data_IF_724075219626
#
_entry.id   IF_724075219626
#
_cell.length_a   1.000
_cell.length_b   1.000
_cell.length_c   1.000
_cell.angle_alpha   90.00
_cell.angle_beta   90.00
_cell.angle_gamma   90.00
#
_symmetry.space_group_name_H-M   'P 1'
#
loop_
_entity.id
_entity.type
_entity.pdbx_description
1 polymer ?
#
# COMPACT_ATOMS: atom_id res chain seq x y z
N UNK A 1 -8.41 -22.58 -34.48
CA UNK A 1 -8.96 -22.18 -33.81
C UNK A 1 -7.98 -20.82 -32.93
N UNK A 2 -8.33 -19.46 -34.03
CA UNK A 2 -7.71 -18.65 -33.83
C UNK A 2 -7.36 -18.07 -31.80
N UNK A 3 -6.29 -18.02 -31.24
CA UNK A 3 -6.67 -17.53 -30.03
C UNK A 3 -7.49 -15.80 -30.11
N UNK A 4 -8.25 -15.88 -29.20
CA UNK A 4 -9.49 -14.40 -29.49
C UNK A 4 -8.01 -13.14 -29.25
N UNK A 5 -7.03 -13.31 -29.35
CA UNK A 5 -5.90 -12.04 -29.11
C UNK A 5 -5.18 -11.89 -30.19
N UNK A 6 -6.00 -12.16 -31.65
CA UNK A 6 -4.87 -12.19 -32.69
C UNK A 6 -5.67 -10.33 -33.39
N UNK A 7 -6.93 -10.27 -33.03
CA UNK A 7 -8.18 -9.14 -33.76
C UNK A 7 -7.48 -8.04 -32.80
N UNK A 8 -7.66 -7.08 -33.57
CA UNK A 8 -7.31 -5.63 -32.92
C UNK A 8 -8.09 -5.26 -31.95
N UNK A 9 -9.56 -5.24 -32.06
CA UNK A 9 -10.95 -4.89 -31.95
C UNK A 9 -10.80 -6.34 -30.39
N UNK A 10 -10.45 -6.68 -30.18
CA UNK A 10 -10.75 -8.01 -29.35
C UNK A 10 -9.64 -7.47 -28.34
N UNK A 11 -7.94 -7.18 -28.43
CA UNK A 11 -7.27 -6.79 -27.92
C UNK A 11 -7.40 -5.49 -27.24
N UNK A 12 -7.81 -4.97 -28.27
CA UNK A 12 -8.40 -3.09 -27.07
C UNK A 12 -9.48 -3.71 -26.16
N UNK A 13 -10.52 -4.22 -26.22
CA UNK A 13 -11.27 -4.52 -25.04
C UNK A 13 -10.26 -5.64 -23.91
N UNK A 14 -9.83 -6.14 -24.38
CA UNK A 14 -8.76 -6.89 -22.99
C UNK A 14 -7.93 -6.32 -22.40
N UNK A 15 -7.34 -5.08 -23.20
CA UNK A 15 -6.54 -3.82 -22.29
C UNK A 15 -7.63 -3.11 -21.52
N UNK A 16 -8.50 -3.05 -22.07
CA UNK A 16 -9.55 -1.71 -21.18
C UNK A 16 -10.07 -2.79 -19.92
N UNK A 17 -10.51 -4.32 -19.83
CA UNK A 17 -10.72 -4.88 -19.04
C UNK A 17 -9.62 -5.07 -18.34
N UNK A 18 -8.27 -5.12 -18.46
CA UNK A 18 -7.01 -5.28 -17.82
C UNK A 18 -6.77 -4.35 -16.96
N UNK A 19 -6.89 -2.74 -17.46
CA UNK A 19 -6.93 -1.81 -16.49
C UNK A 19 -8.30 -1.38 -15.48
N UNK A 20 -9.51 -1.95 -16.17
CA UNK A 20 -10.40 -1.89 -15.01
C UNK A 20 -10.17 -3.41 -13.32
N UNK A 21 -9.44 -4.56 -13.95
CA UNK A 21 -8.88 -5.06 -12.72
C UNK A 21 -8.10 -4.44 -12.17
N UNK A 22 -7.08 -4.23 -12.35
CA UNK A 22 -6.48 -3.26 -12.01
C UNK A 22 -6.44 -2.28 -11.21
N UNK A 23 -7.45 -1.39 -11.42
CA UNK A 23 -8.08 -0.02 -10.61
C UNK A 23 -8.64 -0.68 -9.69
N UNK A 24 -9.99 -1.32 -10.10
CA UNK A 24 -10.54 -2.65 -8.99
C UNK A 24 -9.57 -2.72 -7.85
N UNK A 25 -8.92 -3.28 -8.71
CA UNK A 25 -7.85 -4.65 -7.34
C UNK A 25 -7.22 -3.06 -6.11
N UNK A 26 -6.59 -2.08 -6.81
CA UNK A 26 -6.65 -1.10 -5.89
C UNK A 26 -6.78 -0.24 -5.54
N UNK A 27 -8.28 -0.18 -5.58
CA UNK A 27 -9.10 0.27 -4.37
C UNK A 27 -10.04 -0.62 -3.51
N UNK A 28 -9.62 -2.01 -4.12
CA UNK A 28 -10.29 -2.69 -2.78
C UNK A 28 -9.04 -3.11 -1.53
N UNK A 29 -7.99 -3.72 -2.31
CA UNK A 29 -6.81 -3.59 -1.16
C UNK A 29 -6.23 -2.26 -1.05
N UNK A 30 -6.41 -0.91 -1.34
CA UNK A 30 -6.39 0.21 -0.84
C UNK A 30 -6.49 0.47 0.70
N UNK A 31 -7.88 -0.33 1.09
CA UNK A 31 -8.94 -0.35 2.60
C UNK A 31 -7.87 -1.35 3.47
N UNK A 32 -7.18 -1.74 3.25
CA UNK A 32 -6.58 -2.81 4.08
C UNK A 32 -5.17 -1.98 4.35
N UNK A 33 -4.58 -0.48 3.67
CA UNK A 33 -3.53 0.49 4.37
C UNK A 33 -3.78 1.13 5.36
N UNK A 34 -2.68 1.53 6.15
CA UNK A 34 -2.59 2.35 6.85
C UNK A 34 -3.19 3.66 6.28
N UNK A 35 -2.59 4.26 5.52
CA UNK A 35 -2.66 5.27 4.34
C UNK A 35 -3.55 5.10 3.42
N UNK A 36 -5.10 4.82 2.85
CA UNK A 36 -5.80 4.26 2.31
C UNK A 36 -5.40 5.45 0.62
N UNK A 37 -5.36 6.58 0.88
CA UNK A 37 -5.23 7.97 -0.11
C UNK A 37 -4.17 7.69 -1.37
N UNK A 38 -2.62 6.85 -1.29
CA UNK A 38 -2.22 6.42 -2.54
C UNK A 38 -2.44 5.51 -3.65
N UNK A 39 -2.81 4.50 -3.12
CA UNK A 39 -3.24 3.44 -3.86
C UNK A 39 -5.14 3.75 -4.33
N UNK A 40 -5.42 4.24 -3.35
CA UNK A 40 -7.23 4.28 -3.81
C UNK A 40 -7.05 6.02 -4.36
N UNK A 41 -6.16 6.96 -4.80
CA UNK A 41 -6.48 7.73 -6.17
C UNK A 41 -5.75 6.82 -6.83
N UNK A 42 -4.58 6.05 -7.35
CA UNK A 42 -4.09 5.53 -8.26
C UNK A 42 -5.71 4.76 -9.13
N UNK A 43 -6.08 3.86 -8.23
CA UNK A 43 -6.85 3.17 -8.63
C UNK A 43 -8.37 3.80 -9.43
N UNK A 44 -8.78 5.28 -8.62
CA UNK A 44 -9.73 5.63 -9.56
C UNK A 44 -9.11 6.32 -10.48
N UNK A 45 -7.83 6.67 -10.91
CA UNK A 45 -7.36 7.50 -11.84
C UNK A 45 -7.26 6.69 -13.13
N UNK A 46 -6.92 5.10 -12.93
CA UNK A 46 -7.22 4.36 -13.80
C UNK A 46 -8.79 3.97 -13.89
N UNK A 47 -9.50 3.46 -13.48
CA UNK A 47 -10.64 3.47 -13.77
C UNK A 47 -11.38 4.51 -14.80
N UNK A 48 -10.73 5.92 -14.09
CA UNK A 48 -12.15 6.72 -15.06
C UNK A 48 -11.26 6.82 -16.33
N UNK A 49 -9.52 6.87 -16.49
CA UNK A 49 -9.30 6.45 -17.96
C UNK A 49 -9.66 5.19 -18.83
N UNK A 50 -10.16 4.30 -17.94
CA UNK A 50 -10.40 3.30 -18.68
C UNK A 50 -12.18 3.57 -18.81
N UNK A 51 -12.85 4.12 -18.29
CA UNK A 51 -14.03 4.73 -18.40
C UNK A 51 -13.87 5.29 -20.00
N UNK A 52 -12.76 6.43 -19.35
CA UNK A 52 -13.13 7.27 -21.06
C UNK A 52 -12.40 6.63 -22.35
N UNK A 53 -11.84 5.56 -22.30
CA UNK A 53 -11.01 4.65 -23.34
C UNK A 53 -12.20 3.98 -23.88
N UNK A 54 -13.15 3.38 -22.88
CA UNK A 54 -14.18 2.85 -23.35
C UNK A 54 -15.23 3.56 -23.95
N UNK A 55 -15.99 4.40 -23.24
CA UNK A 55 -16.71 5.17 -24.00
C UNK A 55 -15.79 5.44 -25.30
N UNK A 56 -14.77 6.19 -25.59
CA UNK A 56 -13.94 5.96 -26.61
C UNK A 56 -13.86 5.25 -27.82
N UNK A 57 -13.91 4.16 -27.56
CA UNK A 57 -14.15 3.08 -28.73
C UNK A 57 -15.66 2.92 -29.54
N UNK A 58 -17.08 3.93 -28.75
CA UNK A 58 -17.71 4.43 -30.34
C UNK A 58 -17.67 5.46 -31.16
N UNK A 59 -16.53 6.13 -30.84
CA UNK A 59 -16.10 7.23 -31.66
C UNK A 59 -15.97 6.89 -32.91
N UNK A 60 -15.89 8.08 -34.00
CA UNK A 60 -15.46 7.50 -35.79
C UNK A 60 -13.97 6.74 -36.06
N UNK A 61 -13.01 7.28 -34.89
CA UNK A 61 -11.48 7.11 -35.09
C UNK A 61 -11.46 6.67 -33.29
N UNK A 62 -11.43 5.28 -32.68
CA UNK A 62 -11.28 4.63 -31.41
C UNK A 62 -9.56 4.98 -31.64
N UNK A 63 -9.38 4.89 -30.08
CA UNK A 63 -8.09 4.69 -29.89
C UNK A 63 -7.36 3.26 -30.12
N UNK A 64 -6.46 3.20 -30.93
CA UNK A 64 -5.47 1.72 -31.72
C UNK A 64 -4.90 1.36 -30.20
N UNK A 65 -4.50 0.11 -30.73
CA UNK A 65 -3.85 -0.60 -29.56
C UNK A 65 -2.43 -0.36 -28.99
N UNK A 66 -1.16 -0.22 -30.06
CA UNK A 66 -0.28 1.39 -29.92
C UNK A 66 -0.55 1.63 -28.78
N UNK A 67 -1.46 3.09 -29.60
CA UNK A 67 -1.52 4.44 -28.52
C UNK A 67 -2.23 3.85 -27.16
N UNK A 68 -2.53 2.52 -26.49
CA UNK A 68 -3.24 2.32 -25.61
C UNK A 68 -1.66 1.95 -24.47
N UNK A 69 -0.72 0.88 -25.64
CA UNK A 69 0.28 0.73 -24.95
C UNK A 69 1.33 2.01 -24.94
N UNK A 70 1.55 3.00 -25.50
CA UNK A 70 2.09 4.11 -24.79
C UNK A 70 1.33 4.64 -23.63
N UNK A 71 0.38 4.76 -23.61
CA UNK A 71 -0.13 5.46 -22.42
C UNK A 71 -0.08 4.25 -21.15
N UNK A 72 -0.21 3.22 -21.38
CA UNK A 72 0.22 2.04 -19.86
C UNK A 72 1.58 2.24 -19.74
N UNK A 73 2.38 2.19 -20.73
CA UNK A 73 4.32 2.49 -20.10
C UNK A 73 3.98 3.57 -19.27
N UNK A 74 3.49 4.75 -20.04
CA UNK A 74 3.78 6.05 -19.46
C UNK A 74 3.03 6.46 -18.24
N UNK A 75 2.02 5.89 -17.99
CA UNK A 75 1.31 5.66 -16.86
C UNK A 75 1.76 4.76 -15.94
N UNK A 76 2.42 3.58 -16.35
CA UNK A 76 2.60 2.36 -15.53
C UNK A 76 4.31 3.13 -14.80
N UNK A 77 5.13 3.46 -15.88
CA UNK A 77 6.31 4.10 -15.66
C UNK A 77 6.41 5.31 -14.57
N UNK A 78 5.91 6.23 -14.56
CA UNK A 78 5.16 7.17 -13.79
C UNK A 78 4.49 6.89 -11.81
N UNK A 79 3.75 5.88 -12.62
CA UNK A 79 2.92 5.02 -10.77
C UNK A 79 4.21 4.28 -10.44
N UNK A 80 5.22 3.98 -11.52
CA UNK A 80 6.14 2.95 -10.69
C UNK A 80 7.18 3.69 -9.77
N UNK A 81 7.88 4.63 -10.50
CA UNK A 81 8.68 6.02 -9.79
C UNK A 81 7.86 6.13 -8.43
N UNK A 82 6.68 7.14 -8.17
CA UNK A 82 6.37 7.35 -7.32
C UNK A 82 5.97 5.93 -6.24
N UNK A 83 5.51 4.82 -6.63
CA UNK A 83 5.28 3.70 -5.83
C UNK A 83 6.22 3.40 -5.30
N UNK A 84 7.18 3.05 -5.89
CA UNK A 84 8.84 2.81 -5.18
C UNK A 84 9.58 4.09 -4.20
N UNK A 85 9.05 5.96 -4.60
CA UNK A 85 9.22 6.16 -3.59
C UNK A 85 8.16 6.30 -2.38
N UNK A 86 7.40 6.03 -2.27
CA UNK A 86 6.01 5.34 -1.15
C UNK A 86 6.51 4.16 -0.56
N UNK A 87 6.89 3.35 -1.30
CA UNK A 87 7.25 2.26 -0.33
C UNK A 87 8.80 2.00 0.29
N UNK A 88 9.67 2.47 -0.82
CA UNK A 88 11.20 2.69 -0.16
C UNK A 88 11.59 3.36 0.78
N UNK A 89 10.94 4.78 0.61
CA UNK A 89 11.04 6.27 1.13
C UNK A 89 10.13 6.29 2.36
N UNK A 90 8.87 6.61 2.10
CA UNK A 90 7.75 7.20 2.97
C UNK A 90 7.30 6.36 4.05
N UNK A 91 7.42 4.83 3.33
CA UNK A 91 6.38 3.65 3.88
C UNK A 91 4.97 3.84 4.40
N UNK A 92 4.30 4.64 3.04
CA UNK A 92 2.87 4.83 3.47
C UNK A 92 2.08 4.02 2.60
N UNK A 93 2.74 3.50 1.47
CA UNK A 93 1.80 2.64 0.55
C UNK A 93 2.98 1.24 -0.21
N UNK A 94 2.27 0.18 -0.05
CA UNK A 94 3.03 -1.14 -1.09
C UNK A 94 2.28 -1.59 -1.76
N UNK A 95 1.51 -0.67 -2.24
CA UNK A 95 0.48 -1.25 -3.63
C UNK A 95 0.97 -0.60 -4.82
N UNK A 96 0.91 0.67 -4.69
CA UNK A 96 1.23 1.58 -6.04
C UNK A 96 2.02 1.23 -6.88
N UNK A 97 3.37 0.71 -6.15
CA UNK A 97 4.69 0.15 -7.28
C UNK A 97 4.01 -0.72 -8.30
N UNK A 98 3.84 -2.22 -7.48
CA UNK A 98 3.74 -3.61 -8.25
C UNK A 98 2.36 -3.17 -9.36
N UNK A 99 1.48 -2.48 -8.93
CA UNK A 99 0.62 -2.41 -9.61
C UNK A 99 0.71 -1.41 -10.84
N UNK A 100 1.56 -0.41 -10.82
CA UNK A 100 1.96 0.30 -11.83
C UNK A 100 3.04 -0.76 -12.69
N UNK A 101 3.97 -1.45 -11.99
CA UNK A 101 4.72 -2.26 -12.50
C UNK A 101 4.12 -2.82 -13.59
N UNK A 102 2.97 -4.04 -13.19
CA UNK A 102 2.23 -4.62 -14.02
C UNK A 102 1.72 -3.50 -15.29
N UNK A 103 1.37 -2.42 -14.85
CA UNK A 103 0.86 -1.70 -16.52
C UNK A 103 1.92 -1.38 -17.45
N UNK A 104 3.13 -0.88 -16.32
CA UNK A 104 3.97 -0.48 -17.69
C UNK A 104 5.00 -2.00 -18.23
N UNK A 105 5.14 -2.72 -17.82
CA UNK A 105 4.83 -4.52 -18.20
C UNK A 105 4.33 -4.54 -19.31
N UNK A 106 3.14 -4.57 -19.14
CA UNK A 106 2.23 -4.53 -20.01
C UNK A 106 1.75 -3.90 -21.46
N UNK A 107 2.77 -2.55 -21.23
CA UNK A 107 2.84 -1.47 -22.13
C UNK A 107 4.10 -1.63 -22.97
N UNK A 108 5.11 -1.75 -22.27
CA UNK A 108 6.31 -1.87 -22.64
C UNK A 108 6.70 -3.26 -23.45
N UNK A 109 6.25 -4.13 -22.70
CA UNK A 109 6.00 -5.82 -23.66
C UNK A 109 5.24 -5.16 -25.04
N UNK A 110 3.52 -4.67 -24.86
CA UNK A 110 2.98 -4.46 -26.00
C UNK A 110 3.51 -3.64 -27.10
N UNK A 111 4.41 -2.83 -27.08
CA UNK A 111 5.14 -2.18 -28.05
C UNK A 111 6.64 -2.79 -28.48
N UNK A 112 7.21 -3.63 -27.38
CA UNK A 112 8.47 -4.42 -28.18
C UNK A 112 7.48 -5.40 -28.90
N UNK A 113 6.84 -6.37 -28.89
CA UNK A 113 6.25 -7.44 -29.25
C UNK A 113 4.84 -6.58 -30.85
N UNK A 114 4.83 -5.90 -31.26
CA UNK A 114 4.20 -4.62 -32.20
C UNK A 114 5.57 -4.52 -33.13
N UNK A 115 6.71 -3.85 -32.24
CA UNK A 115 7.90 -3.90 -33.55
C UNK A 115 8.31 -5.08 -33.71
N UNK A 116 8.38 -6.17 -32.87
CA UNK A 116 9.18 -7.45 -32.95
C UNK A 116 10.48 -7.55 -34.33
N UNK A 117 9.31 -8.04 -35.50
CA UNK A 117 9.60 -8.04 -36.57
C UNK A 117 10.27 -7.25 -37.55
N UNK A 118 10.38 -5.92 -36.55
CA UNK A 118 10.90 -5.07 -37.65
C UNK A 118 12.54 -4.54 -37.50
N UNK A 119 13.00 -5.20 -35.86
CA UNK A 119 14.25 -5.17 -35.14
C UNK A 119 15.31 -5.98 -35.89
N UNK A 120 16.34 -5.85 -35.87
CA UNK A 120 17.52 -6.41 -36.34
C UNK A 120 17.88 -7.62 -35.27
N UNK A 121 18.27 -8.64 -35.45
CA UNK A 121 19.17 -9.55 -34.02
C UNK A 121 19.49 -8.80 -32.89
N UNK A 122 20.99 -7.91 -33.38
CA UNK A 122 20.71 -7.12 -31.93
C UNK A 122 20.38 -6.92 -30.95
N UNK A 123 19.17 -5.42 -31.77
CA UNK A 123 18.01 -5.44 -30.67
C UNK A 123 16.91 -6.47 -30.69
N UNK A 124 16.39 -7.14 -31.35
CA UNK A 124 15.66 -8.75 -30.75
C UNK A 124 16.68 -9.29 -29.48
N UNK A 125 17.95 -9.14 -29.11
CA UNK A 125 19.00 -9.83 -27.95
C UNK A 125 18.78 -8.42 -26.84
N UNK A 126 18.92 -7.14 -27.13
CA UNK A 126 18.76 -6.19 -26.17
C UNK A 126 17.32 -5.94 -25.94
N UNK A 127 16.23 -5.67 -26.81
CA UNK A 127 14.77 -6.52 -26.04
C UNK A 127 14.51 -7.42 -25.18
N UNK A 128 15.02 -8.52 -25.43
CA UNK A 128 15.07 -9.90 -24.72
C UNK A 128 15.51 -9.45 -23.10
N UNK A 129 16.82 -8.99 -23.22
CA UNK A 129 17.65 -9.03 -22.15
C UNK A 129 16.55 -8.27 -21.42
N UNK A 130 15.95 -6.38 -21.77
CA UNK A 130 15.17 -5.74 -21.39
C UNK A 130 14.20 -6.43 -20.39
N UNK A 131 13.48 -7.00 -21.50
CA UNK A 131 11.91 -8.12 -21.28
C UNK A 131 12.41 -9.08 -19.60
N UNK A 132 13.43 -9.45 -19.31
CA UNK A 132 14.28 -10.33 -18.39
C UNK A 132 14.29 -9.39 -17.13
N UNK A 133 14.54 -8.32 -17.26
CA UNK A 133 15.08 -7.40 -16.59
C UNK A 133 14.20 -6.92 -15.67
N UNK A 134 12.84 -6.31 -16.66
CA UNK A 134 11.41 -5.95 -16.96
C UNK A 134 10.80 -6.85 -15.87
N UNK A 135 10.63 -8.11 -16.35
CA UNK A 135 9.73 -9.29 -15.42
C UNK A 135 10.71 -9.34 -14.52
N UNK A 136 12.16 -9.68 -13.78
CA UNK A 136 12.38 -9.68 -13.13
C UNK A 136 12.27 -8.42 -11.58
N UNK A 137 12.51 -7.66 -12.23
CA UNK A 137 11.66 -6.08 -11.28
C UNK A 137 10.41 -6.21 -10.64
N UNK A 138 9.78 -6.64 -12.27
CA UNK A 138 8.18 -6.61 -11.11
C UNK A 138 7.69 -7.77 -10.17
N UNK A 139 8.68 -8.94 -10.60
CA UNK A 139 8.37 -9.79 -9.50
C UNK A 139 9.08 -9.58 -8.16
N UNK A 140 10.03 -8.74 -8.19
CA UNK A 140 10.57 -8.34 -7.15
C UNK A 140 9.73 -7.36 -6.14
N UNK A 141 9.11 -6.79 -7.30
CA UNK A 141 8.20 -5.86 -6.40
C UNK A 141 6.60 -6.40 -5.84
N UNK A 142 5.78 -7.14 -6.80
CA UNK A 142 5.17 -8.09 -5.96
C UNK A 142 5.07 -8.64 -4.41
N UNK A 143 6.58 -9.57 -4.66
CA UNK A 143 6.77 -10.42 -3.22
C UNK A 143 7.42 -8.95 -2.48
N UNK A 144 8.29 -8.08 -2.90
CA UNK A 144 8.00 -6.95 -1.58
C UNK A 144 7.13 -5.74 -1.30
N UNK A 145 6.41 -5.79 -2.20
CA UNK A 145 5.33 -4.87 -1.43
C UNK A 145 3.77 -5.69 -1.50
N UNK A 146 3.69 -6.72 -1.94
CA UNK A 146 2.29 -7.49 -1.54
C UNK A 146 2.82 -8.41 -0.58
N UNK A 147 3.34 -9.16 -0.52
CA UNK A 147 3.95 -10.44 -0.08
C UNK A 147 4.55 -10.14 1.44
N UNK A 148 5.54 -9.23 1.04
CA UNK A 148 6.48 -9.23 2.28
C UNK A 148 6.12 -7.48 3.20
N UNK A 149 5.60 -6.90 2.06
CA UNK A 149 5.44 -5.55 2.41
C UNK A 149 4.14 -4.84 4.01
N UNK A 150 5.19 -5.33 4.86
CA UNK A 150 4.58 -4.97 6.22
C UNK A 150 4.83 -2.98 6.40
N UNK A 151 3.96 -2.11 6.60
CA UNK A 151 4.60 -0.82 7.07
C UNK A 151 4.15 -0.28 8.65
N UNK A 152 5.22 -1.07 9.80
CA UNK A 152 4.66 -0.95 10.86
C UNK A 152 5.07 -0.42 11.58
N UNK A 153 5.99 1.28 10.90
CA UNK A 153 5.54 2.69 11.74
C UNK A 153 4.48 3.14 10.41
N UNK A 154 4.50 3.11 9.82
CA UNK A 154 2.75 3.41 9.19
C UNK A 154 1.55 3.41 9.75
N UNK A 155 1.62 1.79 10.49
CA UNK A 155 0.28 1.52 11.49
C UNK A 155 0.64 1.80 12.66
N UNK A 156 2.13 2.16 13.20
CA UNK A 156 2.01 3.08 14.35
C UNK A 156 1.58 4.79 14.21
N UNK A 157 1.82 5.03 13.30
CA UNK A 157 0.98 6.57 13.38
C UNK A 157 -0.54 6.53 12.95
N UNK A 158 -0.63 5.70 11.78
CA UNK A 158 -2.21 5.41 12.37
C UNK A 158 -2.98 5.47 12.77
N UNK A 159 -2.24 4.80 13.94
CA UNK A 159 -2.72 4.25 15.41
C UNK A 159 -2.86 5.46 16.42
N UNK A 160 -1.72 6.31 16.46
CA UNK A 160 -1.70 7.70 16.58
C UNK A 160 -3.04 8.67 16.30
N UNK A 161 -3.05 8.64 14.79
CA UNK A 161 -3.84 9.34 14.66
C UNK A 161 -5.66 9.25 14.52
N UNK A 162 -5.83 7.93 15.08
CA UNK A 162 -6.77 7.15 15.24
C UNK A 162 -7.16 8.14 16.84
N UNK A 163 -5.93 7.74 17.36
CA UNK A 163 -6.02 7.84 18.67
C UNK A 163 -6.22 9.35 19.04
N UNK A 164 -5.81 10.28 18.91
CA UNK A 164 -6.21 11.50 18.71
C UNK A 164 -7.04 11.76 17.96
N UNK A 165 -7.95 11.55 17.59
CA UNK A 165 -9.11 11.97 16.94
C UNK A 165 -10.50 10.86 17.49
N UNK A 166 -9.87 10.70 18.95
CA UNK A 166 -10.99 9.93 19.54
C UNK A 166 -11.49 8.51 18.87
N UNK A 167 -11.04 8.18 17.81
CA UNK A 167 -11.18 6.30 17.03
C UNK A 167 -10.60 5.44 18.02
N UNK A 168 -11.18 4.98 18.74
CA UNK A 168 -10.34 4.14 19.42
C UNK A 168 -10.91 2.20 18.97
N UNK A 169 -11.90 2.21 18.64
CA UNK A 169 -12.38 1.73 18.23
C UNK A 169 -12.64 1.30 16.38
N UNK A 170 -12.90 -0.42 16.04
CA UNK A 170 -13.17 -0.30 14.71
C UNK A 170 -12.27 -0.66 13.74
N UNK A 171 -12.34 -0.80 12.54
CA UNK A 171 -10.80 -1.43 11.68
C UNK A 171 -9.94 -0.28 11.62
N UNK A 172 -10.40 0.71 11.51
CA UNK A 172 -9.05 1.81 11.04
C UNK A 172 -9.38 2.58 12.82
N UNK A 173 -10.07 2.20 13.91
CA UNK A 173 -9.83 2.45 15.44
C UNK A 173 -8.02 2.06 15.41
N UNK A 174 -7.83 2.91 16.97
CA UNK A 174 -5.94 3.19 17.49
C UNK A 174 -5.93 1.73 17.24
N UNK A 175 -6.74 0.67 18.14
CA UNK A 175 -6.30 -0.55 18.74
C UNK A 175 -6.06 -1.33 17.46
N UNK A 176 -6.93 -1.50 16.28
CA UNK A 176 -6.47 -2.06 15.04
C UNK A 176 -5.16 -1.34 14.81
N UNK A 177 -4.54 -0.42 14.16
CA UNK A 177 -3.81 -0.02 13.64
C UNK A 177 -2.49 -0.59 15.04
N UNK A 178 -2.80 -0.38 15.91
CA UNK A 178 -1.34 -0.64 16.58
C UNK A 178 -1.41 -2.36 16.93
N UNK A 179 -2.03 -2.71 16.94
CA UNK A 179 -2.62 -4.46 16.40
C UNK A 179 -1.40 -5.23 15.38
N UNK A 180 -1.77 -4.17 14.55
CA UNK A 180 -1.15 -3.96 12.91
C UNK A 180 0.26 -3.99 12.61
N UNK A 181 0.96 -3.12 13.61
CA UNK A 181 1.97 -2.58 13.56
C UNK A 181 3.16 -2.69 14.26
N UNK A 182 3.26 -3.88 15.44
CA UNK A 182 3.74 -4.81 15.67
C UNK A 182 4.27 -5.68 14.54
N UNK A 183 6.01 -5.86 14.35
CA UNK A 183 6.70 -6.87 13.64
C UNK A 183 7.44 -7.19 13.81
N UNK A 184 7.49 -8.80 14.11
CA UNK A 184 8.79 -9.75 14.43
C UNK A 184 9.53 -9.28 13.56
N UNK A 185 9.85 -8.69 12.58
CA UNK A 185 10.94 -8.17 11.90
C UNK A 185 11.37 -6.87 12.45
N UNK A 186 10.69 -6.43 12.92
CA UNK A 186 11.15 -4.72 13.05
C UNK A 186 10.63 -4.90 14.80
N UNK A 187 11.31 -5.34 15.51
CA UNK A 187 11.51 -5.65 17.09
C UNK A 187 11.41 -4.68 17.74
N UNK A 188 12.14 -3.78 17.10
CA UNK A 188 12.70 -2.23 18.01
C UNK A 188 11.09 -1.20 18.24
N UNK A 189 10.14 -1.36 17.09
CA UNK A 189 8.73 -0.47 16.97
C UNK A 189 8.02 -1.44 18.37
N UNK A 190 7.80 -2.30 18.28
CA UNK A 190 6.97 -3.30 19.39
C UNK A 190 6.34 -2.64 20.41
N UNK A 191 7.99 -1.89 21.44
CA UNK A 191 7.45 -1.82 22.64
C UNK A 191 6.30 -0.24 22.22
N UNK A 192 6.85 0.11 21.48
CA UNK A 192 5.69 1.82 21.31
C UNK A 192 3.70 0.92 21.33
N UNK A 193 4.14 0.06 19.98
CA UNK A 193 2.48 -0.73 19.62
C UNK A 193 2.02 -1.19 21.09
N UNK A 194 2.92 -1.94 21.65
CA UNK A 194 2.70 -2.65 23.56
C UNK A 194 2.17 -1.28 24.00
N UNK A 195 2.41 -0.51 24.56
CA UNK A 195 2.72 0.56 25.14
C UNK A 195 0.99 0.79 24.92
N UNK A 196 1.24 1.41 23.35
CA UNK A 196 -0.29 2.31 23.19
C UNK A 196 -1.47 1.08 23.83
N UNK A 197 -1.04 0.07 23.07
CA UNK A 197 -2.56 -1.04 23.47
C UNK A 197 -2.72 -1.16 24.81
N UNK A 198 -1.55 -1.34 25.59
CA UNK A 198 -1.59 -1.65 27.34
C UNK A 198 -2.26 -0.02 27.96
N UNK A 199 -2.06 0.96 27.56
CA UNK A 199 -2.69 2.67 27.78
C UNK A 199 -4.12 2.43 27.26
N UNK A 200 -4.42 1.93 25.99
CA UNK A 200 -5.82 1.55 25.31
C UNK A 200 -6.89 0.58 26.21
N UNK A 201 -6.46 -0.28 26.25
CA UNK A 201 -7.03 -1.31 27.08
C UNK A 201 -7.21 -1.01 28.48
N UNK A 202 -6.19 -0.14 29.11
CA UNK A 202 -6.47 -0.08 30.82
C UNK A 202 -7.54 1.50 30.52
N UNK A 203 -7.23 2.52 29.68
CA UNK A 203 -8.45 3.49 29.89
C UNK A 203 -10.03 2.83 29.48
N UNK A 204 -9.70 1.67 28.52
CA UNK A 204 -11.40 1.00 28.30
C UNK A 204 -11.99 0.48 29.40
N UNK A 205 -11.20 0.08 30.52
CA UNK A 205 -11.40 -1.10 31.74
C UNK A 205 -11.15 -2.25 31.43
N UNK A 206 -10.70 -2.85 30.28
CA UNK A 206 -10.36 -4.14 29.86
C UNK A 206 -9.13 -4.20 30.37
N UNK A 207 -9.03 -5.04 31.58
CA UNK A 207 -7.81 -5.13 32.36
C UNK A 207 -7.01 -6.80 31.90
N UNK A 208 -8.08 -7.76 31.18
CA UNK A 208 -7.33 -8.47 30.77
C UNK A 208 -6.25 -8.54 29.82
N UNK A 209 -6.33 -7.72 28.50
CA UNK A 209 -6.04 -8.05 27.55
C UNK A 209 -5.00 -6.34 28.24
N UNK A 210 -5.11 -5.12 29.12
CA UNK A 210 -4.27 -4.47 29.29
C UNK A 210 -2.76 -4.80 29.72
N UNK A 211 -3.29 -6.49 31.06
CA UNK A 211 -2.23 -7.30 31.27
C UNK A 211 -1.20 -7.71 30.43
N UNK A 212 -2.30 -8.97 29.15
CA UNK A 212 -1.19 -9.01 28.54
C UNK A 212 -0.42 -8.29 27.91
N UNK A 213 -0.81 -7.26 27.22
CA UNK A 213 0.32 -6.31 26.32
C UNK A 213 1.26 -5.51 27.68
N UNK A 214 1.00 -5.27 28.65
CA UNK A 214 1.88 -5.30 29.74
C UNK A 214 3.08 -6.37 29.78
N UNK A 215 2.33 -7.20 29.49
CA UNK A 215 3.49 -8.15 29.83
C UNK A 215 4.51 -8.59 28.82
N UNK A 216 3.83 -8.28 27.47
CA UNK A 216 4.74 -8.15 26.05
C UNK A 216 5.74 -6.94 26.13
N UNK A 217 5.16 -5.60 26.50
CA UNK A 217 5.57 -4.68 26.92
C UNK A 217 7.09 -5.16 27.48
N UNK A 218 6.76 -5.50 28.63
CA UNK A 218 7.41 -5.81 29.63
C UNK A 218 8.74 -6.65 29.40
N UNK A 219 8.67 -7.70 28.48
CA UNK A 219 9.65 -8.72 27.78
C UNK A 219 10.30 -7.74 27.03
N UNK A 220 9.79 -6.87 25.97
CA UNK A 220 10.78 -6.18 25.22
C UNK A 220 11.41 -4.44 26.01
N UNK A 221 11.77 -4.60 27.18
CA UNK A 221 12.06 -3.89 28.19
C UNK A 221 11.60 -2.60 28.97
N UNK A 222 9.82 -2.76 28.61
CA UNK A 222 9.06 -1.94 29.81
C UNK A 222 8.82 -0.69 28.87
N UNK A 223 8.82 0.35 29.63
CA UNK A 223 8.43 1.87 29.18
C UNK A 223 9.98 2.62 28.87
N UNK A 224 10.75 2.25 29.22
CA UNK A 224 12.12 2.73 29.36
C UNK A 224 12.52 2.09 27.59
N UNK A 225 11.70 1.31 26.96
CA UNK A 225 12.40 1.11 25.31
C UNK A 225 11.39 1.55 24.63
N UNK A 226 10.72 3.08 25.00
CA UNK A 226 9.68 3.86 24.04
C UNK A 226 10.03 4.85 24.66
N UNK A 227 10.53 6.02 23.77
CA UNK A 227 10.77 7.40 23.26
C UNK A 227 9.42 7.77 24.78
N UNK A 228 9.63 8.73 25.47
CA UNK A 228 9.02 9.54 26.79
C UNK A 228 8.11 10.79 25.76
N UNK A 229 8.42 11.05 24.32
CA UNK A 229 7.44 12.04 23.79
C UNK A 229 6.50 11.28 23.67
N UNK A 230 6.15 9.77 23.11
CA UNK A 230 5.40 8.91 22.74
C UNK A 230 4.73 8.45 23.75
N UNK A 231 4.62 8.22 24.93
CA UNK A 231 4.08 8.03 26.22
C UNK A 231 3.23 8.90 26.41
N UNK A 232 4.06 10.28 26.59
CA UNK A 232 3.31 11.51 26.70
C UNK A 232 1.86 11.74 25.48
N UNK A 233 2.26 11.66 24.57
CA UNK A 233 1.73 11.67 23.36
C UNK A 233 0.52 10.77 23.61
N UNK A 234 0.57 9.72 24.25
CA UNK A 234 -0.37 8.58 24.05
C UNK A 234 -1.48 9.71 25.50
N UNK A 235 -0.75 9.58 26.73
CA UNK A 235 -1.55 10.08 28.14
C UNK A 235 -2.25 11.11 27.64
N UNK A 236 -1.50 12.29 27.28
CA UNK A 236 -2.25 13.26 26.77
C UNK A 236 -3.54 13.14 25.98
N UNK A 237 -3.27 12.62 24.67
CA UNK A 237 -4.66 11.82 24.10
C UNK A 237 -5.97 11.42 24.64
N UNK A 238 -5.19 10.30 25.85
CA UNK A 238 -6.41 9.65 26.26
C UNK A 238 -7.13 10.72 27.39
N UNK A 239 -6.16 11.57 28.01
CA UNK A 239 -6.84 12.69 29.17
C UNK A 239 -7.79 13.24 28.13
N UNK A 240 -7.29 13.71 26.69
CA UNK A 240 -7.99 14.91 26.23
C UNK A 240 -9.75 14.28 26.15
N UNK A 241 -9.71 12.83 25.70
CA UNK A 241 -10.66 12.32 25.70
C UNK A 241 -11.94 11.80 26.72
N UNK A 242 -11.53 11.44 27.73
CA UNK A 242 -11.84 11.43 29.06
C UNK A 242 -11.00 11.57 30.47
N UNK A 243 -10.36 12.35 30.89
CA UNK A 243 -9.85 12.67 31.94
C UNK A 243 -10.75 11.91 33.65
N UNK A 244 -11.75 11.43 33.63
CA UNK A 244 -11.98 10.19 34.77
C UNK A 244 -11.25 9.07 34.58
N UNK A 245 -12.09 8.80 33.07
CA UNK A 245 -11.34 7.25 32.80
C UNK A 245 -9.68 7.21 32.39
N UNK A 246 -8.96 7.96 31.93
CA UNK A 246 -7.45 8.81 32.16
C UNK A 246 -6.81 8.48 33.71
N UNK A 247 -8.02 8.56 34.66
CA UNK A 247 -7.66 8.39 36.46
C UNK A 247 -6.90 7.43 36.32
N UNK A 248 -6.86 6.38 35.89
CA UNK A 248 -6.70 4.69 35.92
C UNK A 248 -4.98 4.72 35.48
N UNK A 249 -4.59 5.21 34.46
CA UNK A 249 -3.32 5.33 33.62
C UNK A 249 -2.05 5.26 34.81
N UNK A 250 -1.54 4.84 34.74
CA UNK A 250 0.04 4.99 35.42
C UNK A 250 1.06 6.39 35.27
N UNK A 251 1.18 6.52 36.34
CA UNK A 251 1.91 8.18 36.56
C UNK A 251 3.06 8.16 35.57
N UNK A 252 3.08 9.13 34.77
CA UNK A 252 4.52 8.87 34.02
C UNK A 252 6.12 9.29 34.96
N UNK A 253 6.59 8.29 35.07
CA UNK A 253 7.80 8.32 36.33
C UNK A 253 8.73 10.04 35.84
N UNK A 254 9.33 10.88 36.64
CA UNK A 254 10.10 12.01 36.42
C UNK A 254 11.37 11.55 36.53
N UNK A 255 12.06 10.92 34.99
CA UNK A 255 13.17 10.72 34.66
C UNK A 255 13.96 11.96 34.15
#
# INVERSE_FOLDING_TARGET
MALPLTDESSLRWVLICFEFLIGIALLFNSKNQPFPQPSSRFGWLLIMLALLIAIGQAAPNPMGSNAHFVMLSGLGGFGLVAGVYHLARTQRDVLVAPYAGLLFCVGVVGLMVETWSDLSTVEQWAAFITLVVIGGGETWLIFRGLLIGKLPLAWSQAGMIALMQGRLTGPQGAISCFERGWDADEEHLNPMAYLALHRIHLFLGNKSDASEWQELLLREGGERAVARPYIEAIHDALVALDSEAASILPLIEEE
#
